data_IF_104895568984
#
_entry.id   IF_104895568984
#
_cell.length_a   1.000
_cell.length_b   1.000
_cell.length_c   1.000
_cell.angle_alpha   90.00
_cell.angle_beta   90.00
_cell.angle_gamma   90.00
#
_symmetry.space_group_name_H-M   'P 1'
#
loop_
_entity.id
_entity.type
_entity.pdbx_description
1 polymer ?
#
# COMPACT_ATOMS: atom_id res chain seq x y z
N UNK A 1 -22.68 0.78 27.68
CA UNK A 1 -21.51 0.87 26.31
C UNK A 1 -22.10 -0.20 25.30
N UNK A 2 -22.30 0.62 24.02
CA UNK A 2 -22.57 -0.18 22.73
C UNK A 2 -21.57 -1.24 22.40
N UNK A 3 -21.81 -2.11 22.06
CA UNK A 3 -21.21 -3.02 21.48
C UNK A 3 -21.38 -2.81 20.16
N UNK A 4 -20.21 -2.60 19.22
CA UNK A 4 -19.99 -1.79 17.71
C UNK A 4 -20.71 -3.26 17.00
N UNK A 5 -19.77 -4.23 17.61
CA UNK A 5 -19.40 -5.37 16.57
C UNK A 5 -20.96 -6.44 16.80
N UNK A 6 -21.23 -6.22 17.82
CA UNK A 6 -22.70 -6.48 17.95
C UNK A 6 -23.19 -6.25 16.64
N UNK A 7 -23.49 -4.90 16.87
CA UNK A 7 -24.05 -4.08 15.91
C UNK A 7 -24.14 -4.12 14.47
N UNK A 8 -22.81 -4.21 13.87
CA UNK A 8 -22.42 -4.64 12.44
C UNK A 8 -22.89 -5.66 12.26
N UNK A 9 -22.70 -6.85 13.02
CA UNK A 9 -23.21 -7.98 13.22
C UNK A 9 -25.03 -8.48 12.41
N UNK A 10 -25.80 -7.51 13.32
CA UNK A 10 -27.29 -7.10 13.14
C UNK A 10 -27.37 -6.87 11.72
N UNK A 11 -26.17 -5.85 11.15
CA UNK A 11 -26.55 -5.82 9.60
C UNK A 11 -26.12 -6.63 8.78
N UNK A 12 -25.55 -7.70 9.19
CA UNK A 12 -25.09 -8.53 8.28
C UNK A 12 -23.31 -8.35 8.18
N UNK A 13 -22.81 -7.46 8.64
CA UNK A 13 -21.64 -7.31 8.30
C UNK A 13 -20.56 -7.70 9.53
N UNK A 14 -19.44 -8.36 9.22
CA UNK A 14 -18.25 -8.57 9.75
C UNK A 14 -17.13 -7.86 9.13
N UNK A 15 -16.84 -7.28 10.71
CA UNK A 15 -15.81 -6.06 11.09
C UNK A 15 -14.88 -6.29 11.92
N UNK A 16 -13.37 -6.60 12.16
CA UNK A 16 -12.16 -6.72 12.95
C UNK A 16 -11.37 -5.41 13.48
N UNK A 17 -12.24 -5.16 14.76
CA UNK A 17 -11.39 -3.81 15.08
C UNK A 17 -10.00 -3.92 15.32
N UNK A 18 -10.06 -5.29 15.47
CA UNK A 18 -8.16 -5.19 16.21
C UNK A 18 -7.45 -5.26 14.71
N UNK A 19 -7.79 -5.30 13.20
CA UNK A 19 -6.83 -5.53 12.48
C UNK A 19 -7.09 -4.26 11.76
N UNK A 20 -6.09 -4.08 10.83
CA UNK A 20 -5.85 -2.64 10.38
C UNK A 20 -5.30 -3.03 8.92
N UNK A 21 -6.07 -2.59 7.47
CA UNK A 21 -5.63 -2.98 6.67
C UNK A 21 -4.19 -1.84 6.14
N UNK A 22 -3.25 -2.75 5.52
CA UNK A 22 -1.98 -2.02 4.68
C UNK A 22 -2.02 -1.79 3.43
N UNK A 23 -1.26 -1.65 2.30
CA UNK A 23 -0.53 -1.66 0.86
C UNK A 23 0.05 -0.72 0.64
N UNK A 24 0.92 -1.49 -0.54
CA UNK A 24 1.96 -1.06 -0.26
C UNK A 24 1.74 -0.12 -1.72
N UNK A 25 1.04 -0.54 -2.54
CA UNK A 25 0.63 0.80 -3.39
C UNK A 25 0.62 2.17 -3.29
N UNK A 26 1.45 3.03 -3.98
CA UNK A 26 1.89 4.10 -3.40
C UNK A 26 1.60 4.84 -4.58
N UNK A 27 1.19 5.84 -5.53
CA UNK A 27 1.03 6.71 -6.91
C UNK A 27 1.83 7.69 -6.85
N UNK A 28 2.37 8.32 -5.61
CA UNK A 28 2.79 9.73 -5.17
C UNK A 28 4.26 9.40 -4.66
N UNK A 29 5.23 9.65 -5.19
CA UNK A 29 6.76 9.75 -4.77
C UNK A 29 6.74 10.27 -3.64
N UNK A 30 6.18 11.66 -3.71
CA UNK A 30 6.24 12.57 -2.65
C UNK A 30 5.58 12.44 -1.46
N UNK A 31 5.31 11.33 -1.39
CA UNK A 31 4.45 10.54 -0.33
C UNK A 31 5.07 9.41 -0.06
N UNK A 32 5.85 9.25 -0.13
CA UNK A 32 7.13 7.63 0.07
C UNK A 32 7.37 7.43 1.18
N UNK A 33 7.02 8.48 2.09
CA UNK A 33 7.82 7.95 3.64
C UNK A 33 6.13 7.90 4.57
N UNK A 34 5.34 7.80 3.84
CA UNK A 34 3.70 7.35 4.78
C UNK A 34 3.94 6.03 4.94
N UNK A 35 3.09 5.72 5.68
CA UNK A 35 3.60 4.10 6.30
C UNK A 35 2.02 3.35 5.61
N UNK A 36 2.62 2.46 5.18
CA UNK A 36 1.22 1.68 4.43
C UNK A 36 0.07 1.46 4.99
N UNK A 37 -0.02 1.83 6.40
CA UNK A 37 -1.55 1.73 6.46
C UNK A 37 -2.24 3.07 6.18
N UNK A 38 -1.59 3.80 5.75
CA UNK A 38 -1.96 4.71 4.74
C UNK A 38 -2.27 4.15 3.21
N UNK A 39 -3.43 3.67 2.94
CA UNK A 39 -3.74 3.15 1.79
C UNK A 39 -4.24 4.18 0.60
N UNK A 40 -3.38 3.97 -0.04
CA UNK A 40 -3.92 4.65 -1.55
C UNK A 40 -4.50 3.28 -2.58
N UNK A 41 -5.54 4.03 -3.04
CA UNK A 41 -6.61 2.56 -3.73
C UNK A 41 -6.47 3.76 -5.05
N UNK A 42 -5.97 2.83 -6.21
CA UNK A 42 -5.94 3.57 -7.59
C UNK A 42 -6.05 1.93 -8.49
N UNK A 43 -5.84 2.84 -9.75
CA UNK A 43 -6.34 1.59 -10.99
C UNK A 43 -5.43 0.88 -11.03
N UNK A 44 -3.76 1.76 -10.53
CA UNK A 44 -2.98 1.23 -10.90
C UNK A 44 -2.23 0.19 -10.10
N UNK A 45 -3.07 -0.35 -9.06
CA UNK A 45 -2.16 -1.37 -7.68
C UNK A 45 -2.61 -2.46 -7.79
N UNK A 46 -2.81 -2.75 -9.57
CA UNK A 46 -2.82 -4.15 -9.86
C UNK A 46 -4.04 -5.38 -9.69
N UNK A 47 -4.86 -4.59 -8.79
CA UNK A 47 -6.65 -5.69 -8.74
C UNK A 47 -7.55 -4.34 -9.60
N UNK A 48 -8.15 -5.40 -10.60
CA UNK A 48 -8.67 -4.92 -11.42
C UNK A 48 -10.32 -4.49 -10.82
N UNK A 49 -10.51 -5.15 -9.60
CA UNK A 49 -11.73 -5.37 -8.74
C UNK A 49 -11.56 -3.74 -7.85
N UNK A 50 -10.50 -3.34 -7.71
CA UNK A 50 -10.24 -2.38 -7.07
C UNK A 50 -11.40 -1.19 -6.57
N UNK A 51 -12.29 -0.64 -7.82
CA UNK A 51 -13.14 0.00 -8.17
C UNK A 51 -14.15 -1.07 -8.57
N UNK A 52 -15.35 -1.10 -8.26
CA UNK A 52 -16.55 -1.99 -8.91
C UNK A 52 -17.12 -1.21 -9.64
N UNK A 53 -16.90 -1.37 -11.45
CA UNK A 53 -17.01 -0.80 -12.67
C UNK A 53 -18.90 -0.98 -12.50
N UNK A 54 -19.25 -2.21 -12.56
CA UNK A 54 -20.52 -2.34 -12.32
C UNK A 54 -21.69 -1.04 -11.18
N UNK A 55 -20.84 -0.92 -10.92
CA UNK A 55 -21.68 0.29 -9.01
C UNK A 55 -21.75 1.81 -9.63
N UNK A 56 -22.78 2.80 -9.56
CA UNK A 56 -22.25 4.01 -9.77
C UNK A 56 -21.36 4.54 -8.65
N UNK A 57 -21.53 4.32 -7.76
CA UNK A 57 -20.69 4.91 -6.44
C UNK A 57 -19.33 4.72 -6.89
N UNK A 58 -18.39 3.92 -7.53
CA UNK A 58 -17.28 3.24 -7.51
C UNK A 58 -17.17 3.46 -8.64
N UNK A 59 -17.78 3.41 -10.21
CA UNK A 59 -16.95 3.40 -10.88
C UNK A 59 -16.37 4.41 -11.56
N UNK A 60 -16.72 6.19 -11.50
CA UNK A 60 -16.45 6.90 -12.02
C UNK A 60 -14.71 8.18 -11.07
N UNK A 61 -14.19 6.64 -10.04
CA UNK A 61 -13.48 7.24 -9.53
C UNK A 61 -11.80 6.65 -9.86
N UNK A 62 -10.98 7.52 -9.51
CA UNK A 62 -9.57 7.07 -9.87
C UNK A 62 -8.71 6.92 -8.91
N UNK A 63 -8.81 7.49 -7.81
CA UNK A 63 -7.75 7.42 -6.71
C UNK A 63 -8.76 8.02 -5.31
N UNK A 64 -8.35 7.31 -4.45
CA UNK A 64 -8.64 7.19 -2.97
C UNK A 64 -7.59 7.18 -2.04
N UNK A 65 -7.53 7.88 -0.75
CA UNK A 65 -6.89 7.65 -0.04
C UNK A 65 -7.22 7.12 1.49
N UNK A 66 -7.02 6.33 2.49
CA UNK A 66 -7.52 5.47 3.63
C UNK A 66 -6.96 5.75 4.64
N UNK A 67 -7.12 5.89 6.11
CA UNK A 67 -6.21 6.38 6.96
C UNK A 67 -6.54 5.03 7.89
N UNK A 68 -5.59 4.54 8.09
CA UNK A 68 -5.45 3.16 9.06
C UNK A 68 -6.81 2.58 9.00
N UNK A 69 -7.42 1.80 7.36
CA UNK A 69 -8.77 1.02 7.12
C UNK A 69 -8.80 0.23 8.00
N UNK A 70 -10.44 -0.03 8.72
CA UNK A 70 -10.53 -2.03 8.82
C UNK A 70 -10.70 -1.97 7.46
N UNK A 71 -11.01 -3.90 7.12
CA UNK A 71 -11.66 -4.48 6.24
C UNK A 71 -13.14 -4.84 6.34
N UNK A 72 -14.33 -5.12 5.76
CA UNK A 72 -15.10 -5.25 5.74
C UNK A 72 -15.66 -6.89 5.08
N UNK A 73 -16.36 -7.77 5.54
CA UNK A 73 -16.82 -8.78 5.11
C UNK A 73 -18.33 -8.96 5.19
N UNK A 74 -18.79 -10.17 5.04
CA UNK A 74 -20.00 -10.71 4.92
C UNK A 74 -19.82 -11.70 6.34
N UNK A 75 -20.71 -11.17 7.51
CA UNK A 75 -21.02 -12.06 8.20
C UNK A 75 -22.14 -13.27 8.19
N UNK A 76 -21.01 -14.38 8.85
CA UNK A 76 -21.47 -15.94 8.63
C UNK A 76 -23.67 -15.80 8.72
N UNK A 77 -23.93 -16.63 7.76
CA UNK A 77 -25.14 -16.44 8.15
C UNK A 77 -26.23 -15.15 7.63
N UNK A 78 -25.25 -14.38 7.24
CA UNK A 78 -26.54 -13.22 7.16
C UNK A 78 -27.46 -12.95 5.74
N UNK A 79 -28.59 -13.22 5.16
CA UNK A 79 -29.47 -12.51 4.37
C UNK A 79 -29.38 -11.70 4.00
N UNK A 80 -27.88 -11.26 3.48
CA UNK A 80 -28.03 -9.60 2.58
C UNK A 80 -27.13 -10.34 1.39
N UNK A 81 -27.19 -9.17 0.55
CA UNK A 81 -26.46 -8.80 -0.57
C UNK A 81 -24.98 -8.03 -0.25
N UNK A 82 -24.05 -8.55 -0.24
CA UNK A 82 -22.61 -7.81 -0.22
C UNK A 82 -21.82 -7.48 -1.24
N UNK A 83 -21.61 -6.00 -1.48
CA UNK A 83 -21.36 -5.96 -2.85
C UNK A 83 -20.17 -5.15 -2.42
N UNK A 84 -19.11 -5.57 -2.50
CA UNK A 84 -17.50 -4.59 -2.43
C UNK A 84 -17.75 -3.69 -3.63
N UNK A 85 -17.53 -2.39 -3.01
CA UNK A 85 -17.46 -1.18 -3.78
C UNK A 85 -15.87 -0.87 -3.85
N UNK A 86 -15.21 -0.83 -2.60
CA UNK A 86 -13.56 -0.38 -2.96
C UNK A 86 -12.87 -1.28 -2.64
N UNK A 87 -11.91 -1.83 -2.97
CA UNK A 87 -10.94 -3.31 -2.55
C UNK A 87 -9.57 -2.51 -2.56
N UNK A 88 -8.89 -3.80 -1.38
CA UNK A 88 -7.25 -3.13 -1.56
C UNK A 88 -6.36 -3.60 -3.07
N UNK A 89 -5.15 -3.28 -2.96
CA UNK A 89 -4.53 -3.60 -4.15
C UNK A 89 -3.63 -5.24 -3.79
N UNK A 90 -3.40 -5.48 -4.99
CA UNK A 90 -2.65 -7.24 -4.66
C UNK A 90 -1.48 -7.23 -3.56
N UNK A 91 -0.91 -5.94 -3.36
CA UNK A 91 -0.08 -6.26 -2.70
C UNK A 91 -0.13 -5.44 -0.92
N UNK A 92 -1.13 -6.30 -0.71
CA UNK A 92 -1.87 -5.86 0.88
C UNK A 92 -1.90 -7.11 1.40
N UNK A 93 -2.43 -6.45 3.07
CA UNK A 93 -2.66 -7.45 4.17
C UNK A 93 -3.15 -6.94 5.14
N UNK A 94 -3.01 -7.28 6.65
CA UNK A 94 -3.36 -7.13 7.80
C UNK A 94 -2.39 -6.74 8.39
N UNK A 95 -2.69 -5.77 9.73
CA UNK A 95 -1.59 -5.91 10.76
C UNK A 95 -2.23 -5.41 11.78
N UNK A 96 -2.06 -6.22 12.93
CA UNK A 96 -2.89 -6.31 14.50
C UNK A 96 -3.09 -4.95 14.89
N UNK A 97 -3.46 -4.52 15.36
CA UNK A 97 -3.70 -2.64 16.15
C UNK A 97 -2.33 -3.17 16.82
N UNK A 98 -3.19 -3.81 18.32
CA UNK A 98 -1.83 -4.54 19.44
C UNK A 98 -0.22 -4.42 19.17
N UNK A 99 0.37 -4.09 17.68
CA UNK A 99 1.81 -4.98 17.19
C UNK A 99 1.85 -3.03 16.90
N UNK A 100 0.81 -2.04 16.79
CA UNK A 100 1.07 -0.59 16.02
C UNK A 100 0.52 0.32 17.47
N UNK A 101 0.63 -0.07 18.53
CA UNK A 101 0.72 0.58 19.88
C UNK A 101 1.04 0.29 20.62
N UNK A 102 2.36 0.82 21.30
CA UNK A 102 3.19 0.83 22.41
C UNK A 102 2.89 1.81 22.99
N UNK A 103 2.48 1.11 24.16
CA UNK A 103 2.02 1.43 25.41
C UNK A 103 3.50 2.22 26.42
N UNK A 104 3.51 3.35 26.57
CA UNK A 104 4.94 4.26 27.58
C UNK A 104 4.36 4.58 28.58
N UNK A 105 5.08 4.95 29.62
CA UNK A 105 4.96 5.81 31.13
C UNK A 105 4.26 6.70 30.17
N UNK A 106 4.40 7.53 28.93
CA UNK A 106 3.98 8.54 28.84
C UNK A 106 3.00 8.82 27.76
N UNK A 107 2.20 7.37 27.93
CA UNK A 107 1.28 7.03 26.87
C UNK A 107 1.22 6.00 25.87
N UNK A 108 0.08 6.34 25.50
CA UNK A 108 0.24 5.19 23.98
C UNK A 108 0.98 5.98 22.70
N UNK A 109 1.81 5.49 22.34
CA UNK A 109 2.39 6.04 21.11
C UNK A 109 2.27 4.81 19.96
N UNK A 110 1.79 5.67 19.01
CA UNK A 110 1.64 4.38 17.37
C UNK A 110 3.08 4.65 16.78
N UNK A 111 3.61 3.13 16.83
CA UNK A 111 4.93 2.68 15.59
C UNK A 111 4.25 2.18 14.65
N UNK A 112 5.02 3.35 13.05
CA UNK A 112 4.49 2.48 12.25
C UNK A 112 5.39 2.03 11.12
N UNK A 113 6.48 2.28 12.03
CA UNK A 113 8.41 2.08 11.57
C UNK A 113 8.62 0.48 11.67
N UNK A 114 9.14 0.29 10.61
CA UNK A 114 10.01 -1.44 11.01
C UNK A 114 8.61 -2.14 11.75
N UNK A 115 7.69 -2.63 11.28
CA UNK A 115 6.38 -3.15 11.63
C UNK A 115 6.63 -4.05 10.14
N UNK A 116 7.06 -5.73 10.02
CA UNK A 116 6.79 -6.92 8.69
C UNK A 116 5.49 -6.67 8.32
N UNK A 117 5.36 -6.44 6.78
CA UNK A 117 4.54 -6.63 5.73
C UNK A 117 4.32 -7.70 5.44
N UNK A 118 3.29 -8.46 5.50
CA UNK A 118 3.30 -9.93 4.74
C UNK A 118 2.34 -9.75 3.74
N UNK A 119 2.03 -9.82 2.12
CA UNK A 119 1.32 -9.78 1.81
C UNK A 119 0.43 -11.02 1.95
N UNK A 120 -1.04 -10.63 1.70
CA UNK A 120 -2.05 -12.20 1.52
C UNK A 120 -2.56 -11.88 0.04
N UNK A 121 -3.13 -13.09 -0.46
CA UNK A 121 -3.39 -13.52 -1.67
C UNK A 121 -4.99 -13.28 -1.60
N UNK A 122 -5.62 -12.37 -0.43
CA UNK A 122 -6.63 -12.37 -0.45
C UNK A 122 -7.18 -10.26 -0.34
N UNK A 123 -7.83 -10.46 -1.57
CA UNK A 123 -8.37 -8.65 -1.26
C UNK A 123 -8.97 -8.03 -0.34
N UNK A 124 -8.94 -7.08 0.22
CA UNK A 124 -9.89 -6.68 1.35
C UNK A 124 -10.71 -5.49 1.02
N UNK A 125 -11.96 -6.16 1.34
CA UNK A 125 -13.09 -5.22 1.09
C UNK A 125 -13.11 -3.72 1.88
N UNK A 126 -12.82 -2.31 1.77
CA UNK A 126 -12.31 -1.02 2.37
C UNK A 126 -13.65 -0.40 2.54
N UNK A 127 -14.92 -0.59 1.65
CA UNK A 127 -16.01 -0.60 1.07
C UNK A 127 -16.90 -0.95 0.48
N UNK A 128 -18.06 -1.16 1.16
CA UNK A 128 -19.01 -2.04 0.78
C UNK A 128 -20.67 -1.68 0.29
N UNK A 129 -20.90 -1.85 -0.30
CA UNK A 129 -23.25 -1.80 -0.24
C UNK A 129 -24.09 -3.10 -0.12
N UNK A 130 -24.50 -2.90 1.42
CA UNK A 130 -25.11 -4.06 1.98
C UNK A 130 -26.41 -3.53 1.49
N UNK A 131 -27.08 -4.86 0.38
CA UNK A 131 -28.94 -4.92 0.53
C UNK A 131 -29.41 -5.71 0.87
N UNK A 132 -30.54 -6.03 0.95
CA UNK A 132 -31.61 -6.36 1.41
C UNK A 132 -31.64 -7.09 3.43
N UNK A 133 -31.79 -8.45 3.75
CA UNK A 133 -32.25 -8.35 5.19
C UNK A 133 -33.64 -7.68 5.62
N UNK A 134 -34.47 -8.36 6.18
CA UNK A 134 -35.36 -7.61 6.90
C UNK A 134 -34.86 -7.24 8.26
N UNK A 135 -34.47 -5.97 8.44
CA UNK A 135 -34.47 -5.34 9.94
C UNK A 135 -35.05 -6.13 11.03
N UNK A 136 -34.77 -7.41 12.26
CA UNK A 136 -35.26 -7.74 12.54
C UNK A 136 -36.41 -7.02 13.89
N UNK A 137 -35.83 -6.12 13.78
CA UNK A 137 -36.84 -5.07 14.97
C UNK A 137 -37.95 -4.23 14.43
N UNK A 138 -39.06 -4.33 14.83
CA UNK A 138 -40.07 -3.17 14.83
C UNK A 138 -40.70 -2.75 13.57
N UNK A 139 -42.29 -3.46 13.65
CA UNK A 139 -43.15 -2.89 13.34
C UNK A 139 -43.46 -1.69 12.16
N UNK A 140 -42.88 -1.24 11.54
CA UNK A 140 -42.83 -0.62 10.13
C UNK A 140 -42.09 -0.64 9.15
N UNK A 141 -43.49 -1.18 8.16
CA UNK A 141 -43.28 -2.19 7.07
C UNK A 141 -41.76 -2.24 6.23
N UNK A 142 -41.79 -3.75 6.32
CA UNK A 142 -40.42 -4.36 5.80
C UNK A 142 -39.67 -3.45 5.04
N UNK A 143 -38.73 -1.95 5.48
CA UNK A 143 -37.66 -1.66 4.93
C UNK A 143 -36.62 -2.40 4.17
N UNK A 144 -36.32 -2.95 2.71
CA UNK A 144 -35.44 -3.29 2.74
C UNK A 144 -33.99 -2.61 2.98
N UNK A 145 -33.20 -3.23 3.89
CA UNK A 145 -31.86 -2.15 4.35
C UNK A 145 -30.85 -2.28 2.96
N UNK A 146 -30.81 -0.60 2.81
CA UNK A 146 -29.53 -0.50 1.67
C UNK A 146 -28.47 0.73 3.03
N UNK A 147 -27.52 0.17 2.51
CA UNK A 147 -26.39 0.84 3.51
C UNK A 147 -24.99 0.79 2.62
N UNK A 148 -24.19 2.06 2.63
CA UNK A 148 -22.81 1.62 2.22
C UNK A 148 -22.11 1.87 3.48
N UNK A 149 -21.41 1.04 3.41
CA UNK A 149 -20.29 0.88 4.72
C UNK A 149 -18.88 1.40 4.42
N UNK A 150 -18.33 2.13 5.05
CA UNK A 150 -16.54 1.96 4.54
C UNK A 150 -15.98 2.29 5.94
N UNK A 151 -14.96 1.33 5.54
CA UNK A 151 -14.20 0.68 6.84
C UNK A 151 -13.35 1.95 6.84
N UNK A 152 -13.60 3.37 7.64
CA UNK A 152 -12.37 4.70 8.22
C UNK A 152 -13.45 5.45 8.27
N UNK A 153 -12.81 6.05 9.46
CA UNK A 153 -13.44 7.19 9.85
C UNK A 153 -13.41 8.05 9.72
N UNK A 154 -11.88 8.70 9.21
CA UNK A 154 -11.60 9.57 8.96
C UNK A 154 -11.21 10.14 7.79
N UNK A 155 -11.71 9.22 6.46
CA UNK A 155 -12.46 9.27 5.03
C UNK A 155 -12.71 10.61 4.56
N UNK A 156 -13.43 11.03 5.49
CA UNK A 156 -14.29 12.68 4.90
C UNK A 156 -13.68 13.44 6.12
N UNK A 157 -12.38 14.23 6.43
CA UNK A 157 -12.10 14.89 7.25
C UNK A 157 -11.67 16.32 6.83
N UNK A 158 -11.33 17.18 7.53
CA UNK A 158 -11.05 18.84 7.42
C UNK A 158 -9.69 18.76 6.20
N UNK A 159 -8.87 17.59 6.69
CA UNK A 159 -7.57 17.64 5.60
C UNK A 159 -7.96 17.52 4.12
N UNK A 160 -8.53 16.22 3.99
CA UNK A 160 -9.10 16.49 2.54
C UNK A 160 -9.87 17.47 1.93
N UNK A 161 -10.50 18.56 2.48
CA UNK A 161 -11.08 19.44 2.05
C UNK A 161 -9.79 20.60 1.77
N UNK A 162 -9.17 20.43 2.92
CA UNK A 162 -8.40 21.53 2.77
C UNK A 162 -7.34 21.23 1.05
N UNK A 163 -6.71 19.85 1.30
CA UNK A 163 -5.79 19.38 0.42
C UNK A 163 -6.73 19.69 -1.35
N UNK A 164 -8.17 19.29 -1.22
CA UNK A 164 -8.72 19.43 -2.47
C UNK A 164 -8.97 21.39 -2.59
N UNK A 165 -8.94 21.86 -1.52
CA UNK A 165 -9.06 23.36 -1.81
C UNK A 165 -7.90 24.45 -2.55
N UNK A 166 -6.65 23.56 -1.77
CA UNK A 166 -5.79 24.01 -1.99
C UNK A 166 -4.67 23.85 -3.65
N UNK A 167 -5.71 22.61 -4.45
CA UNK A 167 -5.43 22.38 -5.66
C UNK A 167 -4.17 21.73 -5.75
N UNK A 168 -2.99 21.26 -4.92
CA UNK A 168 -2.14 20.57 -4.78
C UNK A 168 -1.92 19.64 -6.14
N UNK A 169 -1.15 20.09 -7.26
CA UNK A 169 -1.16 19.19 -8.12
C UNK A 169 -1.16 17.93 -7.94
N UNK A 170 -1.16 16.58 -8.21
CA UNK A 170 -0.96 15.24 -7.99
C UNK A 170 -1.80 14.93 -7.21
N UNK A 171 -2.49 15.49 -6.06
CA UNK A 171 -2.70 15.00 -4.91
C UNK A 171 -4.17 15.59 -5.18
N UNK A 172 -5.21 15.03 -5.60
CA UNK A 172 -6.47 15.09 -6.05
C UNK A 172 -6.77 13.88 -5.96
N UNK A 173 -7.39 13.09 -4.66
CA UNK A 173 -8.10 12.20 -3.73
C UNK A 173 -9.73 12.45 -4.35
N UNK A 174 -10.35 10.93 -4.77
CA UNK A 174 -11.79 10.99 -5.09
C UNK A 174 -12.59 11.14 -3.77
N UNK A 175 -12.03 11.17 -2.48
CA UNK A 175 -13.20 10.71 -0.85
C UNK A 175 -14.17 11.41 -1.05
N UNK A 176 -13.87 12.64 -1.28
CA UNK A 176 -15.64 13.42 -1.15
C UNK A 176 -16.36 13.34 -2.07
N UNK A 177 -15.76 12.64 -3.41
CA UNK A 177 -16.47 12.68 -4.70
C UNK A 177 -17.11 10.71 -4.03
N UNK A 178 -16.87 10.12 -3.92
CA UNK A 178 -16.99 8.39 -3.59
C UNK A 178 -17.97 9.22 -2.37
N UNK A 179 -18.23 9.79 -1.50
CA UNK A 179 -19.01 9.81 -0.27
C UNK A 179 -20.34 10.53 -1.26
N UNK A 180 -20.11 11.51 -2.33
CA UNK A 180 -21.41 12.12 -2.66
C UNK A 180 -22.11 11.07 -3.87
N UNK A 181 -21.48 10.52 -4.40
CA UNK A 181 -21.69 9.29 -5.01
C UNK A 181 -22.47 7.91 -4.05
N UNK A 182 -22.27 7.84 -3.13
CA UNK A 182 -22.63 6.97 -1.97
C UNK A 182 -24.12 7.49 -1.62
N UNK A 183 -24.03 9.23 -1.36
CA UNK A 183 -25.09 9.45 -0.65
C UNK A 183 -26.48 9.63 -2.32
N UNK A 184 -26.17 10.06 -2.98
CA UNK A 184 -26.41 10.27 -3.94
C UNK A 184 -27.26 8.66 -4.53
N UNK A 185 -26.60 7.50 -4.93
CA UNK A 185 -27.41 6.58 -4.46
C UNK A 185 -28.24 5.65 -4.01
N UNK A 186 -27.59 6.09 -2.35
CA UNK A 186 -29.09 5.92 -1.59
C UNK A 186 -30.35 6.34 -1.47
N UNK A 187 -30.01 7.68 -1.89
CA UNK A 187 -31.05 8.53 -1.87
C UNK A 187 -32.08 8.14 -3.42
N UNK A 188 -31.54 7.38 -4.54
CA UNK A 188 -31.97 6.94 -5.51
C UNK A 188 -31.71 8.08 -6.57
N UNK A 189 -31.13 8.88 -6.35
CA UNK A 189 -30.86 10.08 -7.61
C UNK A 189 -29.71 9.90 -8.37
N UNK A 190 -29.28 9.22 -9.10
CA UNK A 190 -28.23 8.96 -9.84
C UNK A 190 -27.83 10.37 -11.20
N UNK A 191 -28.72 10.74 -11.13
CA UNK A 191 -28.69 11.45 -12.00
C UNK A 191 -27.22 12.79 -12.19
N UNK A 192 -26.70 13.08 -11.07
CA UNK A 192 -25.78 13.75 -10.56
C UNK A 192 -24.09 13.02 -10.81
N UNK A 193 -24.40 11.70 -10.50
CA UNK A 193 -23.02 10.79 -10.55
C UNK A 193 -22.57 11.12 -12.19
N UNK A 194 -23.54 10.48 -13.44
CA UNK A 194 -22.78 11.00 -14.58
C UNK A 194 -22.85 12.45 -14.87
N UNK A 195 -22.71 13.71 -13.99
CA UNK A 195 -22.38 15.01 -14.76
C UNK A 195 -21.06 14.95 -13.62
N UNK A 196 -20.87 14.68 -12.50
CA UNK A 196 -19.52 14.41 -11.51
C UNK A 196 -18.39 13.52 -12.69
N UNK A 197 -18.94 12.72 -13.47
CA UNK A 197 -17.82 11.67 -14.04
C UNK A 197 -17.03 12.27 -15.28
N UNK A 198 -17.43 13.63 -15.44
CA UNK A 198 -16.76 14.03 -16.80
C UNK A 198 -15.45 14.82 -16.84
N UNK A 199 -14.34 14.82 -15.45
CA UNK A 199 -13.32 15.15 -15.62
C UNK A 199 -12.10 14.88 -16.05
N UNK A 200 -11.38 15.28 -16.17
CA UNK A 200 -9.95 14.95 -17.12
C UNK A 200 -9.59 13.64 -16.46
N UNK A 201 -9.10 12.43 -17.19
CA UNK A 201 -9.09 11.15 -16.42
C UNK A 201 -7.70 11.85 -16.20
N UNK A 202 -7.31 11.28 -14.89
CA UNK A 202 -5.43 11.87 -14.15
C UNK A 202 -4.66 10.21 -15.13
N UNK A 203 -4.41 10.71 -15.96
CA UNK A 203 -3.18 9.26 -16.31
C UNK A 203 -2.27 9.63 -15.76
N UNK A 204 -2.13 9.11 -14.88
CA UNK A 204 -0.58 8.40 -14.47
C UNK A 204 0.34 7.42 -15.06
N UNK A 205 1.94 7.58 -15.34
CA UNK A 205 2.45 6.78 -15.92
C UNK A 205 2.10 5.52 -15.73
N UNK A 206 0.88 5.29 -16.18
CA UNK A 206 0.56 3.45 -15.94
C UNK A 206 1.85 2.52 -16.23
N UNK A 207 2.56 2.77 -17.37
CA UNK A 207 3.90 2.13 -17.18
C UNK A 207 4.26 1.83 -16.39
N UNK A 208 5.05 3.29 -15.55
CA UNK A 208 5.93 3.40 -15.18
C UNK A 208 5.62 2.84 -13.52
N UNK A 209 4.33 2.95 -13.06
CA UNK A 209 3.58 2.73 -11.85
C UNK A 209 3.52 0.89 -12.07
N UNK A 210 3.26 0.19 -13.06
CA UNK A 210 3.56 -1.06 -13.22
C UNK A 210 5.31 -1.41 -13.05
N UNK A 211 5.81 -0.67 -13.46
CA UNK A 211 7.42 -1.31 -13.61
C UNK A 211 7.94 -1.27 -11.95
N UNK A 212 7.27 -0.26 -11.24
CA UNK A 212 7.62 0.47 -9.81
C UNK A 212 7.19 -0.73 -9.15
N UNK A 213 5.67 -1.32 -9.21
CA UNK A 213 5.55 -2.15 -8.54
C UNK A 213 5.96 -3.56 -8.90
N UNK A 214 6.37 -3.75 -9.67
CA UNK A 214 7.71 -4.99 -9.59
C UNK A 214 8.72 -5.16 -9.15
N UNK A 215 9.00 -3.85 -8.58
CA UNK A 215 10.21 -3.52 -8.08
C UNK A 215 9.66 -3.74 -6.15
N UNK A 216 8.38 -2.84 -5.99
CA UNK A 216 8.31 -3.02 -4.50
C UNK A 216 7.71 -4.99 -4.55
N UNK A 217 6.90 -5.76 -5.64
CA UNK A 217 6.59 -7.16 -5.28
C UNK A 217 7.80 -7.48 -4.93
N UNK A 218 9.21 -7.53 -5.56
CA UNK A 218 10.59 -8.29 -5.58
C UNK A 218 10.76 -7.40 -4.26
N UNK A 219 10.69 -6.67 -3.52
CA UNK A 219 11.53 -5.91 -2.51
C UNK A 219 10.61 -6.65 -1.05
N UNK A 220 9.38 -6.68 -1.48
CA UNK A 220 8.57 -7.29 -0.25
C UNK A 220 9.06 -9.09 -0.50
N UNK A 221 9.32 -9.83 -1.30
CA UNK A 221 9.79 -10.90 -1.29
C UNK A 221 10.83 -11.56 -0.48
N UNK A 222 12.13 -10.48 -0.85
CA UNK A 222 13.30 -10.02 -0.27
C UNK A 222 13.17 -10.02 1.04
N UNK A 223 12.53 -9.21 1.54
CA UNK A 223 12.10 -8.64 3.33
C UNK A 223 11.55 -9.88 3.96
N UNK A 224 10.65 -10.37 3.08
CA UNK A 224 9.53 -11.61 3.93
C UNK A 224 11.42 -13.44 4.54
N UNK A 225 11.82 -13.51 3.33
CA UNK A 225 13.16 -14.11 3.16
C UNK A 225 13.60 -13.61 4.30
N UNK A 226 14.52 -12.57 4.24
CA UNK A 226 14.64 -12.17 5.61
C UNK A 226 14.38 -12.06 6.73
N UNK A 227 12.94 -11.76 7.13
CA UNK A 227 12.16 -12.08 8.36
C UNK A 227 12.15 -13.36 8.83
N UNK A 228 12.38 -14.37 7.32
CA UNK A 228 12.43 -16.21 7.60
C UNK A 228 13.07 -16.26 7.98
N UNK A 229 14.42 -16.14 7.75
CA UNK A 229 15.75 -16.65 8.05
C UNK A 229 16.24 -15.91 9.16
N UNK A 230 16.20 -14.95 9.73
CA UNK A 230 16.20 -14.34 11.26
C UNK A 230 15.31 -15.44 11.87
N UNK A 231 14.25 -15.57 11.59
CA UNK A 231 13.04 -16.39 12.86
C UNK A 231 13.46 -18.32 12.88
N UNK A 232 14.19 -18.82 11.52
CA UNK A 232 14.75 -19.70 11.93
C UNK A 232 15.40 -19.61 12.82
N UNK A 233 16.58 -18.86 12.67
CA UNK A 233 18.14 -18.42 13.40
C UNK A 233 17.89 -18.06 14.67
N UNK A 234 17.11 -17.27 15.24
CA UNK A 234 16.21 -17.30 16.08
C UNK A 234 15.97 -18.44 16.87
N UNK A 235 15.15 -18.77 16.28
CA UNK A 235 14.26 -20.21 16.85
C UNK A 235 15.64 -21.53 17.13
N UNK A 236 16.61 -21.35 16.39
CA UNK A 236 17.26 -22.25 17.23
C UNK A 236 18.10 -22.08 17.95
N UNK A 237 18.80 -20.31 17.83
CA UNK A 237 19.23 -19.91 19.11
C UNK A 237 18.94 -20.19 19.89
N UNK A 238 17.67 -19.96 20.67
CA UNK A 238 17.04 -20.11 21.77
C UNK A 238 16.81 -21.56 22.23
N UNK A 239 16.48 -22.72 21.02
CA UNK A 239 17.07 -23.92 20.98
C UNK A 239 17.95 -24.62 21.85
N UNK A 240 19.05 -23.65 21.64
CA UNK A 240 20.36 -24.27 21.75
C UNK A 240 21.15 -23.61 22.75
N UNK A 241 20.22 -22.45 23.49
CA UNK A 241 20.04 -21.88 24.57
C UNK A 241 19.50 -22.82 25.98
N UNK A 242 18.41 -22.89 25.50
CA UNK A 242 17.49 -24.08 26.11
C UNK A 242 18.04 -25.34 26.55
N UNK A 243 18.64 -26.03 25.68
CA UNK A 243 19.46 -27.60 25.58
C UNK A 243 20.74 -27.69 26.57
N UNK A 244 21.43 -26.23 26.86
CA UNK A 244 22.20 -25.75 27.81
C UNK A 244 22.02 -25.45 29.01
N UNK A 245 20.88 -25.15 28.84
CA UNK A 245 20.12 -24.36 30.45
C UNK A 245 19.64 -26.26 30.86
N UNK A 246 18.71 -26.61 30.01
CA UNK A 246 18.65 -27.95 30.89
C UNK A 246 19.91 -28.99 30.70
N UNK A 247 20.92 -29.33 30.19
CA UNK A 247 21.90 -29.82 30.00
C UNK A 247 22.78 -29.76 31.80
N UNK A 248 22.40 -28.22 31.96
CA UNK A 248 22.68 -28.00 33.67
C UNK A 248 21.95 -28.60 34.98
N UNK A 249 20.49 -28.71 34.51
CA UNK A 249 19.57 -28.97 35.39
C UNK A 249 19.77 -30.64 35.41
N UNK A 250 19.79 -30.90 34.74
CA UNK A 250 20.05 -32.75 34.89
C UNK A 250 21.25 -33.12 34.97
N UNK A 251 22.65 -32.52 35.56
CA UNK A 251 23.33 -32.93 35.95
C UNK A 251 23.37 -34.03 37.52
N UNK A 252 23.55 -34.97 37.86
CA UNK A 252 23.19 -35.81 39.12
C UNK A 252 24.31 -35.99 39.79
N UNK A 253 25.78 -34.91 39.61
CA UNK A 253 26.90 -35.21 40.26
C UNK A 253 27.02 -33.99 41.35
N UNK A 254 25.82 -32.92 41.86
CA UNK A 254 26.36 -31.88 42.72
C UNK A 254 25.28 -31.99 43.78
N UNK A 255 25.07 -30.99 44.65
CA UNK A 255 24.85 -30.55 45.69
C UNK A 255 23.36 -29.64 45.35
N UNK A 256 22.31 -29.43 46.00
CA UNK A 256 21.28 -29.32 45.38
C UNK A 256 21.04 -27.10 45.52
N UNK A 257 21.80 -26.78 46.12
CA UNK A 257 22.64 -25.21 46.52
C UNK A 257 23.59 -25.23 45.14
N UNK A 258 24.29 -25.91 45.14
CA UNK A 258 25.55 -25.94 44.35
C UNK A 258 24.95 -25.80 43.09
N UNK A 259 24.21 -26.56 42.47
CA UNK A 259 23.34 -26.83 41.17
C UNK A 259 22.42 -25.41 41.12
N UNK A 260 22.35 -24.64 41.84
CA UNK A 260 21.05 -23.45 41.58
C UNK A 260 21.91 -22.40 41.29
N UNK A 261 23.13 -22.46 42.03
CA UNK A 261 24.04 -21.21 42.06
C UNK A 261 24.42 -21.31 40.36
N UNK A 262 24.96 -22.74 39.73
CA UNK A 262 26.04 -22.76 39.00
C UNK A 262 24.86 -22.51 37.95
N UNK A 263 23.32 -23.25 37.77
CA UNK A 263 22.62 -23.10 36.72
C UNK A 263 22.13 -21.68 36.30
N UNK A 264 22.30 -20.68 37.72
CA UNK A 264 21.75 -19.20 37.39
C UNK A 264 22.91 -18.01 36.70
N UNK A 265 24.14 -18.78 37.10
CA UNK A 265 25.29 -18.21 36.76
C UNK A 265 25.22 -18.57 35.05
N UNK A 266 25.34 -19.84 34.70
CA UNK A 266 25.27 -20.50 33.53
C UNK A 266 24.26 -20.03 32.31
N UNK A 267 22.99 -19.82 33.21
CA UNK A 267 21.19 -19.40 32.55
C UNK A 267 21.84 -17.54 32.18
N UNK A 268 22.47 -16.61 32.85
CA UNK A 268 23.39 -15.23 32.80
C UNK A 268 23.78 -15.55 31.54
N UNK A 269 24.80 -16.30 31.62
CA UNK A 269 25.85 -15.86 30.36
C UNK A 269 25.50 -16.46 28.88
N UNK A 270 24.39 -17.60 29.41
CA UNK A 270 23.96 -17.88 27.98
C UNK A 270 22.78 -16.73 27.69
N UNK A 271 22.25 -16.33 28.33
CA UNK A 271 20.77 -15.17 28.06
C UNK A 271 21.73 -13.96 27.38
N UNK A 272 22.91 -13.82 28.19
CA UNK A 272 23.84 -12.70 27.29
C UNK A 272 24.54 -12.76 25.69
N UNK A 273 24.96 -14.22 25.55
CA UNK A 273 25.12 -14.58 24.35
C UNK A 273 23.76 -14.22 23.49
N UNK A 274 23.05 -15.22 23.88
CA UNK A 274 21.35 -15.15 23.32
C UNK A 274 21.38 -13.77 22.69
N UNK A 275 20.89 -12.50 23.62
CA UNK A 275 20.65 -11.07 23.64
C UNK A 275 21.74 -10.70 22.80
N UNK A 276 23.04 -10.95 22.37
CA UNK A 276 23.97 -10.61 21.86
C UNK A 276 23.78 -11.34 20.34
N UNK A 277 23.37 -12.71 20.03
CA UNK A 277 23.30 -13.43 19.04
C UNK A 277 21.93 -12.59 18.49
N UNK A 278 20.61 -12.75 19.18
CA UNK A 278 19.75 -11.65 18.53
C UNK A 278 19.09 -10.64 18.37
N UNK A 279 20.69 -9.35 18.92
CA UNK A 279 21.17 -8.24 18.29
C UNK A 279 21.64 -8.15 16.91
N UNK A 280 22.83 -9.68 17.13
CA UNK A 280 23.09 -9.61 15.32
C UNK A 280 22.54 -9.82 14.32
N UNK A 281 21.02 -10.93 14.32
CA UNK A 281 20.32 -11.37 13.68
C UNK A 281 19.72 -10.29 13.17
N UNK A 282 19.23 -9.22 13.90
CA UNK A 282 18.21 -8.38 13.73
C UNK A 282 18.83 -7.39 13.21
N UNK A 283 20.35 -6.57 13.23
CA UNK A 283 21.01 -5.82 12.66
C UNK A 283 21.30 -6.77 11.39
N UNK A 284 21.35 -8.05 10.74
CA UNK A 284 22.25 -8.56 9.87
C UNK A 284 20.55 -8.35 8.97
N UNK A 285 19.33 -8.83 9.33
CA UNK A 285 17.98 -8.46 8.84
C UNK A 285 17.86 -7.25 8.34
N UNK A 286 17.83 -6.21 9.49
CA UNK A 286 17.45 -4.31 9.42
C UNK A 286 19.21 -4.48 7.99
N UNK A 287 20.09 -4.70 8.23
CA UNK A 287 21.03 -4.67 6.74
C UNK A 287 20.63 -4.86 5.43
N UNK A 288 20.16 -6.07 5.18
CA UNK A 288 19.56 -6.68 4.00
C UNK A 288 18.36 -6.02 3.60
N UNK A 289 17.55 -5.37 4.64
CA UNK A 289 16.11 -4.57 4.16
C UNK A 289 16.30 -3.42 3.53
N UNK A 290 17.43 -3.07 4.55
CA UNK A 290 17.51 -1.27 4.09
C UNK A 290 18.62 -1.35 2.89
N UNK A 291 19.50 -2.79 1.96
CA UNK A 291 20.03 -2.48 0.74
C UNK A 291 19.09 -3.20 0.20
N UNK A 292 18.15 -3.74 -0.17
CA UNK A 292 17.22 -3.67 -0.88
C UNK A 292 16.45 -2.53 -1.23
N UNK A 293 16.09 -1.67 -0.21
CA UNK A 293 15.32 -0.19 -0.44
C UNK A 293 16.13 0.41 -1.14
N UNK A 294 17.66 0.52 -0.98
CA UNK A 294 18.51 0.92 -1.87
C UNK A 294 18.23 1.00 -3.05
N UNK A 295 18.48 -0.59 -3.00
CA UNK A 295 18.41 -0.89 -4.49
C UNK A 295 17.36 -0.88 -5.29
N UNK A 296 16.27 -0.60 -4.81
CA UNK A 296 14.92 -0.46 -5.58
C UNK A 296 15.27 0.75 -5.57
N UNK A 297 15.21 1.95 -4.85
CA UNK A 297 14.86 3.57 -5.21
C UNK A 297 16.19 4.00 -6.36
N UNK A 298 17.21 3.33 -6.22
CA UNK A 298 18.15 3.25 -7.35
C UNK A 298 17.59 2.77 -8.62
N UNK A 299 16.90 1.76 -8.51
CA UNK A 299 16.44 1.24 -10.02
C UNK A 299 15.09 2.27 -10.50
N UNK A 300 14.16 2.67 -9.27
CA UNK A 300 13.36 3.78 -9.49
C UNK A 300 13.98 4.90 -10.48
N UNK A 301 14.92 5.39 -10.02
CA UNK A 301 15.36 6.80 -10.32
C UNK A 301 15.76 6.42 -11.60
N UNK A 302 16.30 5.04 -11.79
CA UNK A 302 17.30 4.47 -12.84
C UNK A 302 16.22 4.66 -14.04
N UNK A 303 15.12 4.36 -13.89
CA UNK A 303 13.70 4.46 -14.92
C UNK A 303 13.05 6.30 -14.91
N UNK A 304 12.94 6.63 -13.62
CA UNK A 304 12.65 8.26 -14.14
C UNK A 304 13.66 9.28 -14.49
N UNK A 305 14.99 9.06 -14.79
CA UNK A 305 16.07 9.42 -15.48
C UNK A 305 16.07 9.41 -16.77
N UNK A 306 15.76 8.06 -17.37
CA UNK A 306 15.76 8.15 -18.74
C UNK A 306 14.87 8.27 -19.53
N UNK A 307 13.40 8.28 -18.45
CA UNK A 307 12.10 9.14 -18.77
C UNK A 307 13.00 10.33 -19.54
N UNK A 308 13.14 11.00 -18.46
CA UNK A 308 13.46 12.36 -18.27
C UNK A 308 14.71 12.71 -19.45
N UNK A 309 15.41 11.85 -19.69
CA UNK A 309 16.00 11.96 -20.76
C UNK A 309 15.47 12.10 -21.75
N UNK A 310 15.05 11.07 -22.60
CA UNK A 310 14.10 11.05 -23.75
C UNK A 310 13.16 12.23 -23.97
N UNK A 311 12.60 12.84 -22.77
CA UNK A 311 11.73 13.80 -22.23
C UNK A 311 12.08 15.00 -22.92
N UNK A 312 13.06 15.99 -22.62
CA UNK A 312 14.06 16.55 -23.00
C UNK A 312 14.72 16.57 -24.19
N UNK A 313 15.70 15.29 -24.79
CA UNK A 313 16.18 14.90 -26.26
C UNK A 313 15.18 15.11 -27.08
N UNK A 314 14.43 14.54 -27.57
CA UNK A 314 13.31 13.87 -28.13
C UNK A 314 12.49 15.14 -29.07
N UNK A 315 11.96 16.36 -28.44
CA UNK A 315 11.90 17.67 -29.19
C UNK A 315 12.51 18.16 -29.67
N UNK A 316 13.59 18.55 -30.00
CA UNK A 316 14.63 19.06 -30.59
C UNK A 316 15.14 18.26 -31.82
N UNK A 317 14.73 16.90 -32.13
CA UNK A 317 15.54 16.42 -32.89
C UNK A 317 14.52 16.43 -33.98
N UNK A 318 13.23 16.61 -34.38
CA UNK A 318 12.59 17.20 -35.21
C UNK A 318 13.23 18.42 -36.43
N UNK A 319 13.78 19.80 -35.46
CA UNK A 319 13.72 20.91 -35.46
C UNK A 319 15.23 20.74 -36.77
N UNK A 320 16.73 19.43 -35.85
CA UNK A 320 17.62 19.32 -36.15
C UNK A 320 17.61 18.77 -37.22
N UNK A 321 16.61 17.74 -37.58
CA UNK A 321 16.62 17.35 -39.35
C UNK A 321 16.17 18.39 -40.46
N UNK A 322 15.26 18.99 -39.67
CA UNK A 322 14.73 20.03 -40.59
C UNK A 322 16.02 20.95 -41.14
N UNK A 323 16.76 21.44 -39.88
CA UNK A 323 18.02 22.27 -40.05
C UNK A 323 19.13 21.52 -41.54
N UNK A 324 19.06 20.70 -40.73
CA UNK A 324 20.54 19.06 -42.06
C UNK A 324 19.65 19.50 -43.11
N UNK A 325 18.72 19.14 -43.63
CA UNK A 325 17.97 18.91 -44.48
C UNK A 325 17.79 19.96 -45.06
N UNK A 326 17.86 21.67 -44.67
CA UNK A 326 17.97 23.01 -45.39
C UNK A 326 19.20 22.99 -46.03
N UNK A 327 20.63 22.49 -44.54
CA UNK A 327 21.74 22.86 -44.81
C UNK A 327 22.43 22.12 -45.89
N UNK A 328 21.97 20.36 -46.32
CA UNK A 328 22.43 19.91 -47.62
C UNK A 328 21.26 20.03 -49.14
N UNK A 329 20.12 20.76 -48.89
CA UNK A 329 19.55 21.22 -50.03
C UNK A 329 20.07 22.28 -50.54
N UNK A 330 20.79 23.48 -49.84
CA UNK A 330 21.63 24.59 -50.13
C UNK A 330 22.68 24.24 -50.81
N UNK A 331 23.70 23.54 -50.01
CA UNK A 331 24.73 22.62 -50.30
C UNK A 331 24.85 22.49 -52.11
N UNK A 332 23.81 21.28 -51.93
CA UNK A 332 23.88 20.90 -53.37
C UNK A 332 23.61 22.11 -54.45
N UNK A 333 22.51 23.02 -54.23
CA UNK A 333 22.04 24.15 -55.16
C UNK A 333 23.64 24.90 -55.39
N UNK A 334 23.98 24.97 -54.35
CA UNK A 334 25.40 26.14 -54.46
C UNK A 334 26.64 25.28 -55.57
N UNK A 335 26.12 23.76 -55.60
CA UNK A 335 27.52 22.96 -55.74
C UNK A 335 26.91 22.89 -57.56
N UNK A 336 25.54 23.07 -57.89
CA UNK A 336 25.07 22.89 -59.23
C UNK A 336 24.83 24.44 -59.90
N UNK A 337 25.31 25.16 -59.51
CA UNK A 337 25.26 26.54 -59.61
C UNK A 337 27.17 27.01 -59.76
N UNK A 338 28.04 26.11 -59.28
CA UNK A 338 29.48 26.58 -59.44
C UNK A 338 29.51 25.57 -60.43
N UNK A 339 29.10 24.58 -60.47
CA UNK A 339 29.14 23.91 -62.09
C UNK A 339 28.60 24.67 -63.02
N UNK A 340 27.62 25.57 -63.17
CA UNK A 340 27.02 26.05 -64.15
C UNK A 340 27.81 27.59 -64.60
N UNK A 341 28.14 28.42 -63.47
CA UNK A 341 29.06 28.97 -63.11
C UNK A 341 30.20 28.84 -64.34
N UNK A 342 30.82 27.48 -64.02
CA UNK A 342 31.88 27.30 -64.81
C UNK A 342 32.08 26.80 -66.62
N UNK A 343 30.80 25.94 -66.87
CA UNK A 343 30.07 26.02 -68.06
C UNK A 343 29.93 27.06 -68.35
N UNK A 344 29.71 28.62 -67.94
CA UNK A 344 29.51 29.50 -69.11
C UNK A 344 30.94 30.41 -68.99
N UNK A 345 31.92 29.94 -68.81
CA UNK A 345 33.38 30.97 -68.80
C UNK A 345 34.07 29.85 -69.71
N UNK A 346 33.89 28.84 -69.98
CA UNK A 346 34.27 27.76 -71.22
C UNK A 346 33.90 28.74 -72.28
#
# INVERSE_FOLDING_TARGET
KGDINAFMNRLGISWNIQQVVWDSYNPHPELATLPPEIVFVGRGNQNPETFNMENAASKPLEELVLLFPGYLGKAPGANITFTPLIESGAQSGLQQYSNMVRRSFFGAQLVTRGLPHFPSAVDYTLAARVSGGASADTSMASKKTDLIVIADIDFISEQFFQIRSQGIPGLNFDNVTFFLNALDQLVGDESFVALRSRRVKHRTLESVESRIQDFVTQRTLEEQEAESDAQVALTEAQRRLDQKVGEVQQRADMDAQAKQILARQIQEVEQRRFTALKNNIEAEKEARIANSKENMESSIRAIQNGIKTFAVLLPPIPVFIIGVMIFFRRRRREAEGAASARRLRS
#
